data_IF_139821477669
#
_entry.id   IF_139821477669
#
_cell.length_a   1.000
_cell.length_b   1.000
_cell.length_c   1.000
_cell.angle_alpha   90.00
_cell.angle_beta   90.00
_cell.angle_gamma   90.00
#
_symmetry.space_group_name_H-M   'P 1'
#
loop_
_entity.id
_entity.type
_entity.pdbx_description
1 polymer ?
#
# COMPACT_ATOMS: atom_id res chain seq x y z
N UNK A 1 8.42 9.27 -16.21
CA UNK A 1 9.02 8.45 -16.84
C UNK A 1 8.45 6.70 -16.57
N UNK A 2 7.95 6.39 -17.86
CA UNK A 2 6.75 5.03 -18.08
C UNK A 2 8.36 4.08 -17.83
N UNK A 3 8.06 3.14 -16.81
CA UNK A 3 8.78 1.81 -16.65
C UNK A 3 8.12 1.08 -17.38
N UNK A 4 8.83 0.29 -18.48
CA UNK A 4 8.57 -0.54 -19.44
C UNK A 4 8.96 -2.17 -18.17
N UNK A 5 8.25 -2.91 -17.67
CA UNK A 5 8.87 -4.09 -17.34
C UNK A 5 9.19 -4.83 -18.59
N UNK A 6 9.85 -5.90 -18.79
CA UNK A 6 9.89 -6.75 -19.96
C UNK A 6 8.50 -7.60 -19.56
N UNK A 7 7.96 -7.64 -20.79
CA UNK A 7 7.35 -9.06 -20.81
C UNK A 7 7.89 -10.51 -21.30
N UNK A 8 8.01 -11.02 -19.90
CA UNK A 8 8.75 -12.13 -20.31
C UNK A 8 7.60 -13.21 -20.79
N UNK A 9 7.76 -13.57 -22.34
CA UNK A 9 6.46 -14.42 -22.75
C UNK A 9 6.43 -15.61 -22.55
N UNK A 10 7.04 -16.46 -21.89
CA UNK A 10 7.19 -17.64 -21.27
C UNK A 10 5.98 -17.82 -19.86
N UNK A 11 6.12 -16.63 -18.88
CA UNK A 11 5.36 -16.49 -17.82
C UNK A 11 4.24 -15.79 -18.73
N UNK A 12 3.96 -14.92 -19.46
CA UNK A 12 2.55 -14.51 -20.02
C UNK A 12 1.78 -15.70 -20.66
N UNK A 13 2.26 -16.64 -21.21
CA UNK A 13 1.98 -17.92 -21.99
C UNK A 13 1.73 -18.27 -20.69
N UNK A 14 2.45 -18.96 -19.55
CA UNK A 14 1.96 -19.94 -18.44
C UNK A 14 0.95 -19.30 -17.27
N UNK A 15 1.21 -17.99 -17.57
CA UNK A 15 -0.21 -17.09 -16.80
C UNK A 15 -2.09 -17.25 -17.73
N UNK A 16 -1.20 -17.27 -19.75
CA UNK A 16 -2.74 -17.71 -19.82
C UNK A 16 -2.84 -18.92 -19.93
N UNK A 17 -2.32 -19.70 -19.87
CA UNK A 17 -2.48 -21.11 -19.86
C UNK A 17 -3.58 -21.52 -18.95
N UNK A 18 -3.00 -21.40 -17.53
CA UNK A 18 -3.61 -21.14 -16.33
C UNK A 18 -4.90 -20.33 -15.83
N UNK A 19 -5.16 -18.92 -17.03
CA UNK A 19 -6.30 -18.46 -16.96
C UNK A 19 -7.31 -19.25 -17.89
N UNK A 20 -6.85 -19.74 -19.21
CA UNK A 20 -7.51 -20.43 -19.78
C UNK A 20 -7.83 -22.02 -19.22
N UNK A 21 -6.96 -22.57 -18.09
CA UNK A 21 -7.69 -24.02 -17.55
C UNK A 21 -8.44 -23.53 -16.50
N UNK A 22 -8.68 -22.28 -15.55
CA UNK A 22 -9.33 -21.81 -14.66
C UNK A 22 -10.35 -21.32 -15.09
N UNK A 23 -10.71 -20.98 -16.08
CA UNK A 23 -11.82 -20.45 -16.94
C UNK A 23 -12.69 -21.23 -17.03
N UNK A 24 -12.80 -22.22 -17.50
CA UNK A 24 -13.47 -23.52 -17.42
C UNK A 24 -14.14 -23.77 -15.81
N UNK A 25 -13.55 -23.01 -14.81
CA UNK A 25 -14.42 -23.39 -13.21
C UNK A 25 -14.93 -21.46 -13.23
N UNK A 26 -14.75 -20.88 -13.88
CA UNK A 26 -15.76 -19.72 -14.23
C UNK A 26 -17.44 -19.54 -14.52
N UNK A 27 -17.42 -20.79 -14.73
CA UNK A 27 -19.11 -21.52 -14.84
C UNK A 27 -19.24 -21.77 -13.46
N UNK A 28 -19.56 -20.44 -12.82
CA UNK A 28 -20.05 -20.84 -11.19
C UNK A 28 -21.17 -21.87 -10.99
N UNK A 29 -22.13 -22.51 -11.60
CA UNK A 29 -23.18 -22.84 -11.64
C UNK A 29 -22.92 -24.51 -11.42
N UNK A 30 -22.29 -25.14 -12.41
CA UNK A 30 -21.80 -25.92 -11.93
C UNK A 30 -20.72 -26.37 -11.14
N UNK A 31 -19.45 -25.34 -10.99
CA UNK A 31 -18.38 -25.71 -9.96
C UNK A 31 -19.17 -25.68 -8.19
N UNK A 32 -20.65 -25.21 -8.49
CA UNK A 32 -21.42 -25.19 -7.00
C UNK A 32 -21.50 -26.64 -6.53
N UNK A 33 -22.00 -27.41 -7.54
CA UNK A 33 -22.27 -28.88 -6.99
C UNK A 33 -20.95 -30.04 -6.92
N UNK A 34 -19.70 -29.75 -7.42
CA UNK A 34 -18.51 -30.35 -7.72
C UNK A 34 -18.19 -29.83 -6.21
N UNK A 35 -18.10 -28.84 -6.28
CA UNK A 35 -17.47 -27.97 -4.77
C UNK A 35 -17.96 -28.44 -3.87
N UNK A 36 -19.29 -28.88 -3.29
CA UNK A 36 -20.23 -29.07 -2.42
C UNK A 36 -20.16 -30.58 -2.38
N UNK A 37 -19.74 -31.36 -3.43
CA UNK A 37 -19.57 -32.86 -3.57
C UNK A 37 -17.91 -33.07 -2.78
N UNK A 38 -16.74 -32.15 -3.11
CA UNK A 38 -15.68 -32.07 -2.22
C UNK A 38 -15.74 -31.72 -1.00
N UNK A 39 -16.02 -30.79 -0.58
CA UNK A 39 -16.50 -30.43 0.57
C UNK A 39 -17.41 -31.55 1.18
N UNK A 40 -18.51 -32.06 0.69
CA UNK A 40 -19.12 -33.15 1.52
C UNK A 40 -17.55 -34.55 1.65
N UNK A 41 -17.32 -34.73 0.88
CA UNK A 41 -15.91 -36.06 0.48
C UNK A 41 -15.11 -35.47 1.78
N UNK A 42 -14.53 -34.36 2.26
CA UNK A 42 -13.23 -34.10 3.18
C UNK A 42 -13.37 -32.99 4.26
N UNK A 43 -15.15 -32.87 4.52
CA UNK A 43 -15.96 -32.23 5.72
C UNK A 43 -16.42 -33.34 6.46
N UNK A 44 -15.79 -33.62 7.83
CA UNK A 44 -16.33 -34.44 8.66
C UNK A 44 -17.34 -33.32 9.65
N UNK A 45 -16.58 -32.17 9.53
CA UNK A 45 -17.51 -30.93 10.48
C UNK A 45 -17.81 -29.58 9.30
N UNK A 46 -18.98 -29.07 9.22
CA UNK A 46 -19.10 -28.09 8.38
C UNK A 46 -18.50 -26.57 8.88
N UNK A 47 -18.13 -26.70 9.72
CA UNK A 47 -17.56 -25.34 10.32
C UNK A 47 -16.04 -25.22 9.20
N UNK A 48 -15.12 -25.97 8.76
CA UNK A 48 -13.92 -26.08 8.56
C UNK A 48 -13.62 -25.66 6.90
N UNK A 49 -14.97 -26.18 5.91
CA UNK A 49 -14.96 -25.61 4.61
C UNK A 49 -14.99 -24.29 4.13
N UNK A 50 -15.53 -23.32 5.15
CA UNK A 50 -16.02 -22.22 4.96
C UNK A 50 -14.55 -21.14 5.47
N UNK A 51 -13.47 -21.53 6.34
CA UNK A 51 -12.62 -20.59 6.10
C UNK A 51 -11.60 -21.21 5.21
N UNK A 52 -11.23 -22.49 4.72
CA UNK A 52 -10.76 -22.69 3.15
C UNK A 52 -10.82 -21.99 2.28
N UNK A 53 -12.66 -21.38 1.94
CA UNK A 53 -12.27 -20.58 0.71
C UNK A 53 -12.50 -19.43 0.72
N UNK A 54 -12.27 -18.80 2.15
CA UNK A 54 -12.18 -17.39 2.34
C UNK A 54 -10.82 -16.94 1.96
N UNK A 55 -10.39 -17.35 0.37
CA UNK A 55 -9.52 -16.30 0.32
C UNK A 55 -9.69 -14.75 0.38
N UNK A 56 -8.56 -14.31 1.38
CA UNK A 56 -8.31 -12.57 1.40
C UNK A 56 -8.76 -11.85 0.14
N UNK A 57 -9.88 -11.30 0.22
CA UNK A 57 -10.29 -10.83 -1.23
C UNK A 57 -9.38 -10.20 -1.32
N UNK A 58 -9.03 -10.41 -2.94
CA UNK A 58 -7.91 -9.52 -3.81
C UNK A 58 -7.50 -8.20 -3.70
N UNK A 59 -6.72 -8.71 -2.43
CA UNK A 59 -6.16 -6.70 -2.29
C UNK A 59 -5.64 -6.18 -3.42
N UNK A 60 -6.21 -4.81 -3.95
CA UNK A 60 -5.97 -4.07 -4.95
C UNK A 60 -4.64 -3.76 -4.43
N UNK A 61 -3.25 -4.41 -4.38
CA UNK A 61 -1.95 -3.99 -4.48
C UNK A 61 -1.58 -2.63 -4.84
N UNK A 62 -1.57 -1.82 -4.44
CA UNK A 62 -1.09 -0.44 -5.50
C UNK A 62 0.36 -0.65 -5.71
N UNK A 63 1.06 -0.67 -6.49
CA UNK A 63 2.52 -0.50 -6.79
C UNK A 63 3.61 0.16 -5.75
N UNK A 64 2.78 0.91 -5.30
CA UNK A 64 3.32 1.24 -3.83
C UNK A 64 3.56 1.16 -2.57
N UNK A 65 2.42 -0.42 -2.91
CA UNK A 65 2.25 -1.38 -1.69
C UNK A 65 3.15 -2.70 -1.76
N UNK A 66 3.69 -2.95 -3.22
CA UNK A 66 4.61 -3.91 -3.71
C UNK A 66 6.18 -3.58 -3.07
N UNK A 67 6.52 -3.45 -2.16
CA UNK A 67 7.63 -2.69 -1.62
C UNK A 67 9.00 -4.22 -1.28
N UNK A 68 9.29 -5.03 -2.84
CA UNK A 68 9.71 -5.92 -2.55
C UNK A 68 11.25 -5.80 -2.24
N UNK A 69 11.55 -5.35 -0.76
CA UNK A 69 13.09 -5.19 -0.64
C UNK A 69 13.53 -3.95 -0.61
N UNK A 70 12.54 -3.02 -0.96
CA UNK A 70 12.98 -1.84 -0.75
C UNK A 70 12.60 -1.35 0.79
N UNK A 71 13.83 -0.16 0.98
CA UNK A 71 13.72 0.15 2.51
C UNK A 71 12.53 1.05 3.07
N UNK A 72 11.72 1.74 1.76
CA UNK A 72 10.93 2.31 2.01
C UNK A 72 9.81 2.12 2.54
N UNK A 73 9.52 1.09 2.60
CA UNK A 73 8.39 0.35 3.94
C UNK A 73 8.01 0.46 4.90
N UNK A 74 10.44 0.43 5.40
CA UNK A 74 10.48 0.60 7.04
C UNK A 74 10.34 1.79 7.03
N UNK A 75 10.50 2.66 6.74
CA UNK A 75 10.89 4.63 6.75
C UNK A 75 9.15 4.66 7.09
N UNK A 76 8.38 4.69 6.37
CA UNK A 76 6.77 4.94 6.04
C UNK A 76 6.55 4.06 8.05
N UNK A 77 7.28 2.91 8.05
CA UNK A 77 6.63 1.64 9.35
C UNK A 77 7.22 3.02 10.52
N UNK A 78 8.31 3.72 10.59
CA UNK A 78 9.10 4.05 11.68
C UNK A 78 7.95 4.94 11.82
N UNK A 79 7.90 6.22 10.74
CA UNK A 79 6.95 7.40 10.16
C UNK A 79 5.71 7.23 11.36
N UNK A 80 5.50 6.09 10.88
CA UNK A 80 3.69 5.84 11.88
C UNK A 80 3.71 5.79 12.87
N UNK A 81 5.06 4.88 13.57
CA UNK A 81 5.26 4.71 14.93
C UNK A 81 5.50 5.98 15.70
N UNK A 82 6.03 6.95 14.93
CA UNK A 82 6.74 8.04 15.65
C UNK A 82 5.59 8.92 15.69
N UNK A 83 4.78 9.15 14.61
CA UNK A 83 3.51 10.04 15.01
C UNK A 83 2.41 9.64 15.80
N UNK A 84 2.22 8.13 16.24
CA UNK A 84 1.59 7.55 17.26
C UNK A 84 2.74 7.82 18.85
N UNK A 85 3.63 7.49 18.64
CA UNK A 85 4.00 8.32 20.47
C UNK A 85 4.47 9.56 20.36
N UNK A 86 5.45 10.45 19.27
CA UNK A 86 5.85 11.77 19.92
C UNK A 86 5.18 12.93 19.14
N UNK A 87 4.55 12.14 18.33
CA UNK A 87 4.30 13.13 16.81
C UNK A 87 2.18 13.50 17.28
N UNK A 88 1.79 13.42 18.32
CA UNK A 88 0.50 13.19 18.28
C UNK A 88 -0.19 14.09 18.24
N UNK A 89 0.59 15.44 18.57
CA UNK A 89 0.15 16.84 18.24
C UNK A 89 0.43 17.20 16.97
N UNK A 90 1.45 16.44 15.92
CA UNK A 90 1.62 16.49 14.54
C UNK A 90 0.81 16.13 13.83
N UNK A 91 -0.10 14.43 14.56
CA UNK A 91 -1.22 14.41 13.74
C UNK A 91 -2.80 14.46 13.97
N UNK A 92 -3.15 15.44 14.78
CA UNK A 92 -4.25 16.56 14.98
C UNK A 92 -4.14 17.68 14.34
N UNK A 93 -2.93 18.07 14.42
CA UNK A 93 -2.95 19.48 13.35
C UNK A 93 -3.33 18.87 11.89
N UNK A 94 -2.29 17.58 11.38
CA UNK A 94 -3.07 16.66 10.28
C UNK A 94 -4.16 16.75 10.28
N UNK A 95 -4.77 16.20 11.16
CA UNK A 95 -6.36 16.10 11.05
C UNK A 95 -7.58 17.18 10.58
N UNK A 96 -6.66 18.32 11.34
CA UNK A 96 -7.48 19.39 11.55
C UNK A 96 -7.49 20.03 10.31
N UNK A 97 -6.12 19.88 9.48
CA UNK A 97 -6.16 20.48 8.15
C UNK A 97 -6.77 19.80 6.90
N UNK A 98 -6.77 18.93 7.16
CA UNK A 98 -7.23 17.78 6.29
C UNK A 98 -8.81 18.13 6.02
N UNK A 99 -10.02 18.55 6.89
CA UNK A 99 -10.65 19.00 6.83
C UNK A 99 -11.29 20.57 6.55
N UNK A 100 -9.97 21.82 6.26
CA UNK A 100 -9.53 22.44 5.70
C UNK A 100 -9.66 22.39 4.44
N UNK A 101 -11.22 22.66 3.49
CA UNK A 101 -11.13 22.54 1.86
C UNK A 101 -10.94 23.97 1.75
N UNK A 102 -9.83 24.63 0.89
CA UNK A 102 -10.38 26.06 0.47
C UNK A 102 -10.71 26.29 -1.00
N UNK A 103 -11.53 24.94 -1.47
CA UNK A 103 -12.63 25.09 -2.30
C UNK A 103 -14.26 25.21 -1.58
N UNK A 104 -14.48 24.52 -0.78
CA UNK A 104 -15.59 24.86 0.26
C UNK A 104 -15.61 26.09 0.68
N UNK A 105 -14.90 27.56 0.86
CA UNK A 105 -14.77 28.51 1.35
C UNK A 105 -15.58 29.52 0.63
N UNK A 106 -16.75 29.91 1.62
CA UNK A 106 -17.79 30.76 1.02
C UNK A 106 -17.75 32.07 0.90
N UNK A 107 -16.71 32.56 2.20
CA UNK A 107 -16.31 33.87 2.90
C UNK A 107 -14.84 34.24 2.55
N UNK A 108 -14.34 35.59 2.00
CA UNK A 108 -13.10 35.72 1.97
C UNK A 108 -12.45 35.58 3.50
N UNK A 109 -13.75 35.37 4.85
CA UNK A 109 -12.94 35.65 6.17
C UNK A 109 -12.08 33.89 6.44
N UNK A 110 -12.86 33.38 5.87
CA UNK A 110 -12.71 31.89 5.92
C UNK A 110 -11.50 31.47 5.42
N UNK A 111 -11.82 31.89 4.32
CA UNK A 111 -10.59 31.94 3.34
C UNK A 111 -8.62 31.98 4.09
N UNK A 112 -9.27 33.16 4.89
CA UNK A 112 -8.17 34.30 5.78
C UNK A 112 -7.75 33.30 7.14
N UNK A 113 -9.21 33.34 7.59
CA UNK A 113 -8.92 31.80 8.67
C UNK A 113 -7.95 30.74 8.12
N UNK A 114 -8.45 29.84 7.48
CA UNK A 114 -7.52 28.64 6.86
C UNK A 114 -6.26 29.01 6.85
N UNK A 115 -6.03 29.85 5.76
CA UNK A 115 -4.74 30.70 5.39
C UNK A 115 -3.36 30.72 7.05
N UNK A 116 -4.52 31.46 7.68
CA UNK A 116 -3.91 31.87 9.20
C UNK A 116 -3.90 29.91 9.56
N UNK A 117 -4.29 29.13 9.94
CA UNK A 117 -4.18 28.30 10.65
C UNK A 117 -3.07 27.22 9.93
N UNK A 118 -2.88 27.30 8.23
CA UNK A 118 -1.78 26.83 7.96
C UNK A 118 -0.83 27.32 8.41
N UNK A 119 -0.29 28.83 8.34
CA UNK A 119 0.73 29.42 8.57
C UNK A 119 1.20 29.27 9.85
N UNK A 120 0.13 29.18 11.45
CA UNK A 120 0.79 28.84 12.11
C UNK A 120 1.04 27.38 12.54
N UNK A 121 0.68 26.58 11.78
CA UNK A 121 1.18 25.49 12.07
C UNK A 121 2.30 25.01 10.89
N UNK A 122 2.99 26.34 10.21
CA UNK A 122 4.03 25.47 9.34
C UNK A 122 4.94 25.01 9.96
N UNK A 123 5.05 26.05 11.30
CA UNK A 123 6.87 25.81 11.98
C UNK A 123 6.92 24.12 12.79
N UNK A 124 5.54 23.82 12.88
CA UNK A 124 5.43 22.46 13.89
C UNK A 124 5.89 21.22 12.73
N UNK A 125 4.86 21.67 11.65
CA UNK A 125 4.65 20.62 10.56
C UNK A 125 6.55 20.30 10.24
N UNK A 126 7.34 21.45 10.06
CA UNK A 126 8.37 21.36 8.97
C UNK A 126 9.64 21.07 10.32
N UNK A 127 9.31 21.13 11.92
CA UNK A 127 10.33 20.96 12.48
C UNK A 127 10.23 18.86 13.25
N UNK A 128 8.92 18.52 12.94
CA UNK A 128 8.49 17.10 13.23
C UNK A 128 9.56 16.32 11.90
N UNK A 129 8.76 16.90 10.73
CA UNK A 129 9.34 15.94 9.48
C UNK A 129 10.83 16.22 8.59
N UNK A 130 11.52 17.70 9.25
CA UNK A 130 12.65 17.96 8.31
C UNK A 130 13.65 17.88 10.07
N UNK A 131 13.03 17.06 10.96
CA UNK A 131 13.90 16.71 12.21
C UNK A 131 15.40 16.08 11.87
N UNK A 132 16.41 16.43 12.26
CA UNK A 132 17.56 16.03 11.85
C UNK A 132 17.81 14.38 12.02
N UNK A 133 16.87 13.01 12.91
CA UNK A 133 16.74 12.53 13.17
C UNK A 133 16.11 11.82 11.49
N UNK A 134 14.72 11.93 11.50
CA UNK A 134 14.53 11.76 10.13
C UNK A 134 14.89 12.38 8.76
N UNK A 135 15.98 13.27 8.80
CA UNK A 135 16.45 13.58 7.84
C UNK A 135 17.82 12.41 7.58
N UNK A 136 18.38 12.02 8.48
CA UNK A 136 19.04 10.78 8.25
C UNK A 136 18.48 9.82 8.40
N UNK A 137 17.36 9.50 8.65
CA UNK A 137 17.08 8.62 8.47
C UNK A 137 16.41 7.96 6.70
N UNK A 138 16.07 9.02 6.10
CA UNK A 138 15.02 9.14 5.06
C UNK A 138 16.75 8.73 3.94
N UNK A 139 17.72 9.52 4.40
CA UNK A 139 19.38 9.77 3.45
C UNK A 139 19.71 7.76 3.79
N UNK A 140 19.80 7.10 4.75
CA UNK A 140 20.07 5.81 4.59
C UNK A 140 19.60 5.23 4.12
N UNK A 141 18.22 5.14 4.11
CA UNK A 141 17.22 4.87 3.12
C UNK A 141 17.30 4.77 1.61
N UNK A 142 17.83 6.10 1.17
CA UNK A 142 18.14 6.30 0.18
C UNK A 142 19.06 5.60 -0.61
N UNK A 143 20.11 5.74 0.39
CA UNK A 143 21.63 5.19 -0.40
C UNK A 143 21.24 3.45 -0.19
N UNK A 144 21.24 2.91 0.61
CA UNK A 144 20.19 1.62 0.98
C UNK A 144 19.79 1.12 -0.25
N UNK A 145 18.38 1.95 -0.79
CA UNK A 145 17.78 1.48 -2.35
C UNK A 145 18.52 1.51 -3.07
N UNK A 146 19.78 2.49 -3.30
CA UNK A 146 20.52 2.97 -4.59
C UNK A 146 21.65 1.35 -4.21
N UNK A 147 21.83 1.20 -3.32
CA UNK A 147 22.65 -0.42 -3.54
C UNK A 147 22.07 -1.16 -3.84
N UNK A 148 20.93 -1.56 -3.36
CA UNK A 148 20.01 -2.74 -3.71
C UNK A 148 19.53 -2.85 -5.56
N UNK A 149 19.59 -1.40 -5.98
CA UNK A 149 19.24 -1.27 -7.23
C UNK A 149 20.17 -1.64 -8.02
N UNK A 150 21.60 -1.39 -7.81
CA UNK A 150 22.80 -1.64 -8.47
C UNK A 150 23.10 -2.77 -8.29
N UNK A 151 22.77 -3.42 -7.36
CA UNK A 151 22.90 -4.82 -7.53
C UNK A 151 22.16 -5.60 -8.09
N UNK A 152 20.50 -5.48 -7.94
CA UNK A 152 19.68 -5.82 -9.03
C UNK A 152 20.48 -5.86 -10.78
N UNK A 153 20.41 -4.39 -10.81
CA UNK A 153 20.90 -4.46 -12.30
C UNK A 153 22.27 -4.78 -12.83
N UNK A 154 23.58 -4.89 -12.10
CA UNK A 154 24.90 -5.82 -11.47
C UNK A 154 24.53 -7.66 -12.03
N UNK A 155 23.20 -8.25 -11.54
CA UNK A 155 23.03 -9.36 -11.39
C UNK A 155 22.49 -9.87 -13.03
N UNK A 156 21.81 -8.76 -13.53
CA UNK A 156 20.94 -8.82 -14.94
C UNK A 156 21.51 -8.91 -16.12
N UNK A 157 22.93 -8.16 -16.26
CA UNK A 157 24.12 -8.23 -17.10
C UNK A 157 24.64 -9.77 -17.17
#
# INVERSE_FOLDING_TARGET
>A
MTNTVSLAMKRFKFHLELRNKYKALENIDECKEEAQKIVSKYSSEKSDAKSFLQLPSSMAIKAGDIDIGSEYYNVRRKLEKTKSAEGKAVQTIENNLSKLDLKMAISVEQVMNIHQQRVSNRLALRNFYNSKKRVRLKRTCEIQNDHFRRRLCAKER
#
